data_IF_164520821949
#
_entry.id   IF_164520821949
#
_cell.length_a   1.000
_cell.length_b   1.000
_cell.length_c   1.000
_cell.angle_alpha   90.00
_cell.angle_beta   90.00
_cell.angle_gamma   90.00
#
_symmetry.space_group_name_H-M   'P 1'
#
loop_
_entity.id
_entity.type
_entity.pdbx_description
1 polymer ?
#
# COMPACT_ATOMS: atom_id res chain seq x y z
N UNK A 1 18.65 1.93 -10.59
CA UNK A 1 18.10 2.57 -9.21
C UNK A 1 16.96 2.40 -8.52
N UNK A 2 16.29 1.88 -7.80
CA UNK A 2 14.63 1.41 -6.97
C UNK A 2 14.08 3.00 -6.75
N UNK A 3 12.99 3.33 -7.14
CA UNK A 3 12.15 4.26 -6.83
C UNK A 3 10.94 4.10 -6.09
N UNK A 4 10.76 5.03 -5.30
CA UNK A 4 9.45 4.40 -4.31
C UNK A 4 8.35 4.50 -5.10
N UNK A 5 7.63 4.18 -5.12
CA UNK A 5 5.94 3.44 -5.34
C UNK A 5 5.22 3.78 -4.67
N UNK A 6 3.89 4.27 -5.23
CA UNK A 6 2.44 4.62 -4.60
C UNK A 6 2.29 2.91 -4.75
N UNK A 7 1.58 1.98 -3.59
CA UNK A 7 1.08 0.73 -3.02
C UNK A 7 -0.44 1.03 -2.93
N UNK A 8 -1.24 0.44 -3.58
CA UNK A 8 -2.62 0.40 -2.98
C UNK A 8 -3.05 -0.67 -3.39
N UNK A 9 -4.30 -1.09 -2.55
CA UNK A 9 -5.13 -2.57 -2.71
C UNK A 9 -6.41 -2.52 -3.93
N UNK A 10 -6.07 -2.80 -4.88
CA UNK A 10 -6.75 -3.16 -6.16
C UNK A 10 -8.23 -3.83 -5.88
N UNK A 11 -9.29 -3.51 -5.41
CA UNK A 11 -10.23 -4.37 -5.19
C UNK A 11 -10.90 -5.61 -6.52
N UNK A 12 -10.63 -4.77 -7.73
CA UNK A 12 -11.12 -5.79 -9.04
C UNK A 12 -9.59 -6.45 -9.62
N UNK A 13 -8.26 -5.99 -9.35
CA UNK A 13 -7.51 -7.44 -8.84
C UNK A 13 -7.47 -8.19 -8.15
N UNK A 14 -7.78 -7.88 -7.18
CA UNK A 14 -7.64 -8.83 -5.60
C UNK A 14 -6.29 -8.69 -5.33
N UNK A 15 -5.77 -7.68 -5.50
CA UNK A 15 -4.12 -7.93 -5.50
C UNK A 15 -3.50 -6.31 -5.15
N UNK A 16 -2.29 -6.77 -4.51
CA UNK A 16 -1.77 -4.85 -4.36
C UNK A 16 -1.56 -4.68 -6.07
N UNK A 17 -1.25 -3.44 -6.33
CA UNK A 17 -1.31 -2.73 -7.56
C UNK A 17 -0.27 -1.44 -7.03
N UNK A 18 1.01 -1.27 -7.49
CA UNK A 18 2.08 -0.84 -7.70
C UNK A 18 2.70 0.38 -8.72
N UNK A 19 2.29 1.57 -8.27
CA UNK A 19 2.42 2.81 -9.13
C UNK A 19 3.69 3.10 -8.95
N UNK A 20 5.00 2.74 -9.70
CA UNK A 20 5.95 3.63 -9.81
C UNK A 20 6.20 4.99 -9.92
N UNK A 21 6.74 6.11 -9.06
CA UNK A 21 6.69 7.77 -8.58
C UNK A 21 7.69 8.49 -10.55
N UNK A 22 8.66 7.28 -10.68
CA UNK A 22 8.98 7.35 -12.41
C UNK A 22 9.23 6.18 -12.89
N UNK A 23 9.14 6.09 -14.50
CA UNK A 23 9.31 5.00 -15.09
C UNK A 23 10.41 4.14 -14.35
N UNK A 24 10.38 2.62 -13.97
CA UNK A 24 10.74 1.77 -13.79
C UNK A 24 10.66 0.71 -13.42
N UNK A 25 11.51 -0.49 -14.14
CA UNK A 25 11.53 -1.15 -13.61
C UNK A 25 10.91 -2.48 -12.54
N UNK A 26 10.27 -3.34 -12.20
CA UNK A 26 10.55 -3.78 -10.80
C UNK A 26 10.72 -5.25 -11.17
N UNK A 27 11.64 -5.51 -10.51
CA UNK A 27 12.14 -7.07 -10.44
C UNK A 27 10.77 -8.17 -9.36
N UNK A 28 10.79 -9.12 -9.70
CA UNK A 28 9.68 -10.10 -9.18
C UNK A 28 7.95 -9.31 -9.32
N UNK A 29 8.20 -8.39 -9.74
CA UNK A 29 6.58 -7.97 -10.13
C UNK A 29 5.89 -8.18 -11.37
N UNK A 30 4.83 -8.38 -11.78
CA UNK A 30 4.48 -8.37 -13.12
C UNK A 30 3.59 -7.20 -13.48
N UNK A 31 4.34 -6.72 -14.29
CA UNK A 31 3.65 -5.13 -15.13
C UNK A 31 2.07 -5.68 -15.83
N UNK A 32 2.10 -4.46 -16.12
CA UNK A 32 0.46 -4.62 -15.94
C UNK A 32 0.24 -4.19 -17.52
N UNK A 33 -0.72 -5.07 -18.81
CA UNK A 33 -0.83 -4.62 -19.71
C UNK A 33 -0.52 -3.02 -20.66
N UNK A 34 -0.82 -2.47 -20.09
CA UNK A 34 -0.54 -0.78 -20.10
C UNK A 34 0.83 -0.30 -20.02
N UNK A 35 1.36 -0.72 -18.84
CA UNK A 35 2.70 -0.68 -18.65
C UNK A 35 2.80 0.48 -17.36
N UNK A 36 1.99 1.17 -16.77
CA UNK A 36 1.79 1.85 -15.77
C UNK A 36 1.79 1.92 -14.96
N UNK A 37 1.38 0.17 -14.06
CA UNK A 37 1.42 -0.17 -12.49
C UNK A 37 2.26 -1.84 -12.91
N UNK A 38 2.49 -1.92 -11.72
CA UNK A 38 2.39 -3.26 -11.89
C UNK A 38 1.98 -4.46 -10.65
N UNK A 39 1.58 -5.62 -10.85
CA UNK A 39 0.52 -6.45 -10.28
C UNK A 39 0.94 -7.13 -9.30
N UNK A 40 1.03 -6.91 -7.99
CA UNK A 40 1.11 -8.06 -7.13
C UNK A 40 0.76 -9.33 -6.02
N UNK A 41 0.71 -10.29 -6.59
CA UNK A 41 -0.42 -11.63 -5.78
C UNK A 41 0.49 -12.35 -4.51
N UNK A 42 1.61 -11.98 -4.67
CA UNK A 42 2.43 -12.24 -3.55
C UNK A 42 2.99 -11.42 -2.74
N UNK A 43 3.59 -12.45 -1.43
CA UNK A 43 3.68 -11.34 -0.24
C UNK A 43 5.21 -10.42 -0.91
N UNK A 44 5.18 -9.58 0.25
CA UNK A 44 6.56 -8.37 -0.41
C UNK A 44 6.71 -6.82 0.61
N UNK A 45 7.52 -6.52 0.74
CA UNK A 45 8.05 -5.17 1.71
C UNK A 45 7.97 -4.14 0.82
N UNK A 46 7.65 -2.87 1.84
CA UNK A 46 8.04 -1.49 0.98
C UNK A 46 9.16 -1.06 2.48
N UNK A 47 10.23 -0.46 2.00
CA UNK A 47 11.33 -0.19 2.61
C UNK A 47 10.38 1.89 2.64
N UNK A 48 11.10 2.27 3.90
CA UNK A 48 10.23 3.71 4.58
C UNK A 48 9.22 4.27 3.73
N UNK A 49 7.54 3.04 4.54
CA UNK A 49 6.20 3.37 4.09
C UNK A 49 6.10 4.56 4.72
N UNK A 50 5.24 5.82 3.98
CA UNK A 50 4.52 6.77 3.93
C UNK A 50 3.25 6.23 3.88
N UNK A 51 2.66 6.44 4.88
CA UNK A 51 1.28 5.98 4.86
C UNK A 51 -0.03 7.55 4.62
N UNK A 52 -0.39 7.64 3.33
CA UNK A 52 -0.62 8.76 2.53
C UNK A 52 -2.44 8.31 2.23
N UNK A 53 -3.62 9.83 2.87
CA UNK A 53 -4.57 9.73 2.33
C UNK A 53 -4.71 11.03 1.91
N UNK A 54 -5.19 11.37 0.60
CA UNK A 54 -5.58 12.24 -0.50
C UNK A 54 -7.13 12.83 -0.09
N UNK A 55 -7.28 13.94 1.05
CA UNK A 55 -8.23 14.24 1.68
C UNK A 55 -9.49 14.55 0.61
N UNK A 56 -9.30 14.83 -0.75
CA UNK A 56 -10.00 15.52 -1.75
C UNK A 56 -10.81 14.15 -2.20
N UNK A 57 -9.85 12.94 -2.49
CA UNK A 57 -10.58 12.11 -2.30
C UNK A 57 -11.22 11.21 -1.82
N UNK A 58 -10.94 11.04 -0.51
CA UNK A 58 -11.55 10.50 0.57
C UNK A 58 -13.24 11.37 0.19
N UNK A 59 -13.25 12.64 0.57
CA UNK A 59 -14.69 13.34 0.38
C UNK A 59 -15.32 12.91 -0.42
N UNK A 60 -14.71 13.01 -1.66
CA UNK A 60 -15.21 12.63 -3.31
C UNK A 60 -16.52 10.81 -2.86
N UNK A 61 -15.36 10.22 -2.23
CA UNK A 61 -15.77 8.70 -1.71
C UNK A 61 -17.36 8.91 -0.78
N UNK A 62 -16.88 9.49 0.56
CA UNK A 62 -17.95 9.92 1.46
C UNK A 62 -19.08 10.39 0.71
N UNK A 63 -19.29 11.50 -0.32
CA UNK A 63 -20.32 11.94 -0.78
C UNK A 63 -20.64 11.20 -2.02
N UNK A 64 -20.19 10.35 -2.79
CA UNK A 64 -20.20 9.84 -3.90
C UNK A 64 -20.77 8.33 -3.94
N UNK A 65 -20.39 7.87 -2.16
CA UNK A 65 -20.35 6.26 -1.97
C UNK A 65 -19.92 5.00 -3.03
N UNK A 66 -18.58 6.27 -4.20
CA UNK A 66 -18.18 4.95 -5.34
C UNK A 66 -17.06 4.85 -4.54
N UNK A 67 -16.02 4.01 -4.70
CA UNK A 67 -14.54 3.54 -4.70
C UNK A 67 -13.49 4.23 -5.48
N UNK A 68 -12.57 4.91 -5.27
CA UNK A 68 -11.79 5.56 -6.08
C UNK A 68 -10.45 5.20 -5.60
N UNK A 69 -9.29 5.17 -5.64
CA UNK A 69 -8.34 5.75 -4.68
C UNK A 69 -7.84 6.83 -4.22
N UNK A 70 -7.41 6.85 -3.16
CA UNK A 70 -7.27 7.99 -2.30
C UNK A 70 -6.56 7.90 -0.93
N UNK A 71 -6.04 6.15 -0.75
CA UNK A 71 -5.53 6.08 0.03
C UNK A 71 -4.23 5.02 -0.30
N UNK A 72 -2.80 5.35 -0.43
CA UNK A 72 -1.89 4.53 -0.78
C UNK A 72 -0.67 4.92 0.09
N UNK A 73 0.50 3.75 -0.28
CA UNK A 73 1.35 3.56 1.15
C UNK A 73 2.62 3.80 -0.27
N UNK A 74 3.74 4.59 0.12
CA UNK A 74 4.16 5.50 -0.66
C UNK A 74 5.81 4.89 0.17
N UNK A 75 6.69 3.45 -0.89
CA UNK A 75 7.78 3.36 -0.10
C UNK A 75 8.56 2.54 -1.29
N UNK A 76 9.74 1.83 -0.92
CA UNK A 76 10.19 1.33 -1.73
C UNK A 76 10.32 -0.51 -1.75
N UNK A 77 9.23 -0.58 -2.80
CA UNK A 77 9.08 -2.58 -2.97
C UNK A 77 10.29 -3.21 -3.46
N UNK A 78 10.30 -4.25 -2.50
CA UNK A 78 10.99 -5.32 -2.48
C UNK A 78 10.61 -6.83 -2.57
N UNK A 79 10.78 -7.87 -3.24
CA UNK A 79 10.54 -8.83 -2.92
C UNK A 79 11.85 -9.58 -2.30
N UNK A 80 11.75 -10.37 -0.91
CA UNK A 80 12.68 -11.10 0.02
C UNK A 80 12.89 -12.37 -0.32
N UNK A 81 13.81 -12.74 -0.69
CA UNK A 81 14.10 -14.65 -0.30
C UNK A 81 13.35 -15.32 0.47
N UNK A 82 13.18 -14.82 1.62
CA UNK A 82 12.49 -15.37 2.71
C UNK A 82 11.48 -14.30 2.76
N UNK A 83 9.93 -14.42 2.98
CA UNK A 83 8.87 -13.44 3.79
C UNK A 83 8.47 -14.67 4.70
N UNK A 84 8.72 -13.28 6.37
CA UNK A 84 7.90 -13.33 7.15
C UNK A 84 7.97 -12.44 7.69
N UNK A 85 6.43 -12.17 8.31
CA UNK A 85 5.69 -11.54 9.02
C UNK A 85 6.56 -11.04 10.74
N UNK A 86 7.50 -10.02 10.74
CA UNK A 86 8.35 -10.22 12.42
C UNK A 86 7.14 -10.56 13.19
N UNK A 87 7.45 -11.01 14.64
CA UNK A 87 7.08 -10.75 15.41
C UNK A 87 6.98 -9.55 16.41
N UNK A 88 6.52 -9.21 16.73
CA UNK A 88 5.66 -7.79 17.63
C UNK A 88 5.17 -6.72 16.10
N UNK A 89 5.32 -7.35 15.16
CA UNK A 89 4.87 -5.94 13.88
C UNK A 89 3.07 -6.26 14.12
N UNK A 90 2.29 -4.72 13.87
CA UNK A 90 1.64 -4.16 14.03
C UNK A 90 0.35 -4.33 12.84
N UNK A 91 -0.28 -4.39 12.85
CA UNK A 91 -1.60 -4.74 11.45
C UNK A 91 -2.01 -2.97 11.64
N UNK A 92 -1.86 -2.78 10.41
CA UNK A 92 -2.69 -1.08 9.99
C UNK A 92 -3.50 -1.70 9.22
N UNK A 93 -4.82 -0.49 9.28
CA UNK A 93 -5.65 -0.53 9.17
C UNK A 93 -6.35 0.85 8.67
N UNK A 94 -7.46 1.01 7.22
CA UNK A 94 -8.08 2.06 7.00
C UNK A 94 -9.10 1.91 6.29
N UNK A 95 -9.98 2.44 6.65
CA UNK A 95 -11.49 2.48 6.83
C UNK A 95 -11.84 4.55 6.47
N UNK A 96 -12.18 5.27 5.15
CA UNK A 96 -12.68 5.87 4.91
C UNK A 96 -13.89 6.30 5.48
N UNK A 97 -14.72 5.60 5.93
CA UNK A 97 -15.89 6.21 6.75
C UNK A 97 -15.84 6.23 7.84
N UNK A 98 -14.70 6.03 9.08
CA UNK A 98 -14.72 5.63 10.67
C UNK A 98 -13.24 6.49 10.52
N UNK A 99 -12.13 6.80 9.47
CA UNK A 99 -10.77 6.85 9.81
C UNK A 99 -10.44 8.24 8.98
N UNK A 100 -9.68 9.55 9.42
CA UNK A 100 -9.06 10.11 8.27
C UNK A 100 -7.61 9.86 7.61
N UNK A 101 -6.93 8.84 8.62
CA UNK A 101 -5.59 8.08 8.36
C UNK A 101 -5.86 7.01 8.50
N UNK A 102 -4.40 6.20 8.32
CA UNK A 102 -4.39 4.55 8.53
C UNK A 102 -3.91 5.07 9.87
N UNK A 103 -4.62 3.78 9.98
CA UNK A 103 -4.50 3.71 11.78
C UNK A 103 -4.05 2.24 11.99
N UNK A 104 -3.93 2.05 13.56
CA UNK A 104 -3.46 0.78 14.64
C UNK A 104 -4.50 0.13 14.71
N UNK A 105 -4.79 -1.05 15.07
CA UNK A 105 -5.94 -1.77 15.66
C UNK A 105 -6.14 -0.87 17.39
N UNK A 106 -5.78 -0.08 18.15
CA UNK A 106 -5.69 1.22 18.86
C UNK A 106 -6.69 2.28 18.61
N UNK A 107 -6.44 2.01 17.09
CA UNK A 107 -7.08 3.39 16.62
C UNK A 107 -5.83 4.82 16.64
N UNK A 108 -4.32 4.57 16.99
CA UNK A 108 -3.24 5.02 16.53
C UNK A 108 -3.22 5.86 15.21
N UNK A 109 -3.32 6.70 15.00
CA UNK A 109 -2.41 7.43 13.76
C UNK A 109 -1.37 6.65 12.91
N UNK A 110 -1.09 6.15 11.73
CA UNK A 110 0.53 5.90 10.87
C UNK A 110 0.29 6.87 10.01
N UNK A 111 1.32 7.36 10.03
CA UNK A 111 1.90 8.56 9.13
C UNK A 111 3.34 8.14 8.11
N UNK A 112 3.92 7.12 9.10
CA UNK A 112 5.59 6.37 8.20
C UNK A 112 5.55 5.03 9.78
N UNK A 113 6.65 4.26 8.89
CA UNK A 113 6.94 2.99 9.32
C UNK A 113 8.24 2.72 9.06
N UNK A 114 9.38 2.22 9.35
CA UNK A 114 10.64 1.48 9.29
C UNK A 114 10.23 0.37 7.58
N UNK A 115 9.51 -0.77 8.16
CA UNK A 115 9.25 -1.47 6.81
C UNK A 115 7.46 -1.84 7.42
N UNK A 116 7.11 -1.69 6.06
CA UNK A 116 5.36 -2.57 5.60
C UNK A 116 5.52 -3.84 5.06
N UNK A 117 4.92 -4.57 5.59
CA UNK A 117 5.20 -6.12 5.12
C UNK A 117 3.91 -6.41 4.49
N UNK A 118 3.07 -6.63 3.46
CA UNK A 118 2.10 -6.56 2.40
C UNK A 118 2.02 -7.73 2.04
N UNK A 119 0.77 -8.88 2.45
CA UNK A 119 0.51 -9.91 1.85
C UNK A 119 -1.56 -10.24 2.29
N UNK A 120 -1.60 -10.60 0.87
CA UNK A 120 -3.57 -11.22 1.12
C UNK A 120 -4.51 -9.52 1.23
N UNK A 121 -3.81 -8.38 1.12
CA UNK A 121 -4.57 -7.20 1.84
C UNK A 121 -4.24 -7.16 2.81
N UNK A 122 -3.53 -7.30 3.74
CA UNK A 122 -3.19 -7.14 4.96
C UNK A 122 -1.88 -6.31 4.61
N UNK A 123 -1.44 -5.55 5.88
CA UNK A 123 -0.50 -4.35 6.12
C UNK A 123 0.44 -4.77 7.47
N UNK A 124 1.30 -4.75 7.82
CA UNK A 124 2.02 -5.23 8.90
C UNK A 124 2.96 -4.18 9.33
N UNK A 125 3.61 -3.32 10.20
CA UNK A 125 4.60 -2.62 10.59
C UNK A 125 5.34 -2.65 11.04
N UNK A 126 6.53 -2.63 11.17
CA UNK A 126 7.82 -2.57 12.30
C UNK A 126 7.93 -0.73 12.82
#
# INVERSE_FOLDING_TARGET
MSHPSDVYWNTHKRCFSIRPTKPSELEGFKSSPKGRVFYNTGPFLLLDPVFRVNERGRQWVLRNKKKTVHATIRGLPRVPGVFTIPPGARLVKYNPYQNEQFVLLDGTPIFKARTAYLKDKEVWII
#
